data_IF_201652846057
#
_entry.id   IF_201652846057
#
_cell.length_a   1.000
_cell.length_b   1.000
_cell.length_c   1.000
_cell.angle_alpha   90.00
_cell.angle_beta   90.00
_cell.angle_gamma   90.00
#
_symmetry.space_group_name_H-M   'P 1'
#
loop_
_entity.id
_entity.type
_entity.pdbx_description
1 polymer ?
#
# COMPACT_ATOMS: atom_id res chain seq x y z
N UNK A 1 -18.76 -20.63 -3.73
CA UNK A 1 -19.11 -19.61 -3.66
C UNK A 1 -19.91 -19.29 -4.45
N UNK A 2 -20.93 -18.24 -4.01
CA UNK A 2 -22.63 -17.69 -5.02
C UNK A 2 -22.49 -17.63 -6.43
N UNK A 3 -23.55 -18.39 -7.17
CA UNK A 3 -23.27 -17.29 -8.62
C UNK A 3 -24.35 -16.43 -8.67
N UNK A 4 -23.71 -15.05 -8.87
CA UNK A 4 -25.03 -14.54 -9.44
C UNK A 4 -24.63 -14.03 -10.94
N UNK A 5 -25.95 -13.71 -11.57
CA UNK A 5 -26.20 -13.00 -12.87
C UNK A 5 -26.45 -11.76 -12.47
N UNK A 6 -25.85 -11.04 -13.18
CA UNK A 6 -25.42 -9.53 -13.15
C UNK A 6 -26.52 -9.03 -14.03
N UNK A 7 -27.61 -7.88 -13.95
CA UNK A 7 -28.08 -7.43 -14.59
C UNK A 7 -28.48 -5.74 -14.18
N UNK A 8 -28.13 -5.66 -13.34
CA UNK A 8 -27.82 -3.89 -12.93
C UNK A 8 -26.67 -4.48 -11.58
N UNK A 9 -25.88 -3.56 -12.34
CA UNK A 9 -24.21 -3.52 -11.68
C UNK A 9 -24.18 -2.42 -10.27
N UNK A 10 -24.74 -1.40 -10.72
CA UNK A 10 -25.16 -0.46 -9.72
C UNK A 10 -25.55 -0.92 -8.64
N UNK A 11 -26.98 -1.78 -8.21
CA UNK A 11 -27.40 -2.33 -7.32
C UNK A 11 -26.59 -3.56 -6.87
N UNK A 12 -26.00 -3.97 -8.26
CA UNK A 12 -25.21 -5.83 -7.19
C UNK A 12 -24.00 -4.79 -6.42
N UNK A 13 -23.56 -4.07 -7.17
CA UNK A 13 -22.42 -3.16 -6.42
C UNK A 13 -22.60 -2.46 -4.94
N UNK A 14 -23.55 -2.21 -5.03
CA UNK A 14 -23.82 -1.42 -3.17
C UNK A 14 -24.47 -3.03 -2.63
N UNK A 15 -24.94 -4.34 -2.88
CA UNK A 15 -24.96 -5.41 -2.18
C UNK A 15 -24.22 -5.62 -1.56
N UNK A 16 -22.67 -6.31 -2.56
CA UNK A 16 -21.61 -6.99 -2.82
C UNK A 16 -20.69 -6.51 -1.84
N UNK A 17 -20.40 -4.69 -1.45
CA UNK A 17 -19.35 -3.92 -0.91
C UNK A 17 -19.13 -4.49 0.55
N UNK A 18 -18.30 -4.96 0.99
CA UNK A 18 -18.25 -4.60 2.44
C UNK A 18 -18.36 -3.27 2.92
N UNK A 19 -19.06 -3.64 4.24
CA UNK A 19 -19.30 -2.60 5.32
C UNK A 19 -18.00 -2.40 5.94
N UNK A 20 -17.57 -0.85 6.03
CA UNK A 20 -16.53 -0.98 7.10
C UNK A 20 -17.06 -0.88 8.44
N UNK A 21 -16.50 -2.08 9.43
CA UNK A 21 -16.67 -1.68 10.61
C UNK A 21 -15.54 0.06 11.58
N UNK A 22 -16.81 0.55 11.96
CA UNK A 22 -16.29 1.37 12.92
C UNK A 22 -15.87 1.28 14.12
N UNK A 23 -15.77 -0.29 14.52
CA UNK A 23 -15.51 -0.55 15.94
C UNK A 23 -14.36 -0.18 17.21
N UNK A 24 -13.40 0.52 16.56
CA UNK A 24 -12.64 0.63 17.10
C UNK A 24 -11.52 1.87 17.45
N UNK A 25 -12.13 2.39 17.21
CA UNK A 25 -11.60 4.24 17.53
C UNK A 25 -11.00 4.54 18.84
N UNK A 26 -11.85 4.36 19.71
CA UNK A 26 -11.86 4.72 20.93
C UNK A 26 -10.65 4.27 21.70
N UNK A 27 -10.44 2.64 21.54
CA UNK A 27 -9.61 1.80 22.04
C UNK A 27 -8.01 2.53 21.29
N UNK A 28 -8.37 2.64 19.87
CA UNK A 28 -7.21 3.20 18.69
C UNK A 28 -6.61 4.75 19.55
N UNK A 29 -7.36 5.18 19.42
CA UNK A 29 -7.42 6.68 20.46
C UNK A 29 -6.70 6.59 22.02
N UNK A 30 -6.97 6.10 22.37
CA UNK A 30 -6.16 5.74 23.62
C UNK A 30 -4.95 5.41 23.81
N UNK A 31 -4.97 4.30 22.86
CA UNK A 31 -3.16 3.82 22.37
C UNK A 31 -2.19 4.78 22.23
N UNK A 32 -2.99 5.87 20.66
CA UNK A 32 -2.14 6.75 20.00
C UNK A 32 -1.94 7.80 21.72
N UNK A 33 -2.82 8.44 22.36
CA UNK A 33 -2.57 9.85 23.61
C UNK A 33 -2.03 8.88 24.86
N UNK A 34 -1.97 7.22 25.35
CA UNK A 34 -1.14 6.83 25.94
C UNK A 34 0.46 6.70 25.35
N UNK A 35 0.76 6.70 24.36
CA UNK A 35 2.02 6.46 23.49
C UNK A 35 2.83 7.74 23.28
N UNK A 36 1.74 9.16 23.07
CA UNK A 36 2.38 10.05 23.00
C UNK A 36 2.46 10.67 24.35
N UNK A 37 2.13 10.61 25.12
CA UNK A 37 2.19 10.63 26.76
C UNK A 37 3.26 10.38 27.38
N UNK A 38 3.75 8.77 27.03
CA UNK A 38 4.18 8.08 28.19
C UNK A 38 5.56 7.64 27.23
N UNK A 39 5.85 7.83 25.94
CA UNK A 39 6.57 7.40 25.35
C UNK A 39 7.05 5.74 25.08
N UNK A 40 8.34 5.21 25.41
CA UNK A 40 8.97 4.24 25.01
C UNK A 40 8.32 3.15 26.99
N UNK A 41 7.62 3.90 27.71
CA UNK A 41 7.31 2.97 28.73
C UNK A 41 5.65 2.46 28.12
N UNK A 42 5.08 3.42 27.46
CA UNK A 42 3.77 2.65 26.80
C UNK A 42 3.93 1.73 25.75
N UNK A 43 5.12 2.02 24.87
CA UNK A 43 5.30 1.33 24.39
C UNK A 43 5.66 -0.58 24.66
N UNK A 44 6.75 -0.59 25.24
CA UNK A 44 6.91 -1.58 25.61
C UNK A 44 5.78 -2.35 26.76
N UNK A 45 4.81 -1.47 27.16
CA UNK A 45 3.36 -1.65 27.82
C UNK A 45 2.63 -2.78 27.06
N UNK A 46 2.40 -1.87 25.96
CA UNK A 46 1.22 -2.48 25.15
C UNK A 46 1.78 -3.88 24.31
N UNK A 47 3.29 -3.84 24.05
CA UNK A 47 4.06 -4.50 23.51
C UNK A 47 3.81 -6.14 24.68
N UNK A 48 4.38 -6.01 25.92
CA UNK A 48 3.70 -6.74 26.78
C UNK A 48 2.44 -7.47 26.63
N UNK A 49 1.30 -6.24 26.56
CA UNK A 49 0.09 -6.65 26.75
C UNK A 49 -0.28 -7.53 25.36
N UNK A 50 0.29 -7.39 24.67
CA UNK A 50 -0.26 -7.81 22.99
C UNK A 50 -0.03 -8.66 22.84
N UNK A 51 1.73 -9.00 22.80
CA UNK A 51 2.74 -10.03 22.07
C UNK A 51 3.53 -10.73 23.39
N UNK A 52 3.04 -10.47 24.91
CA UNK A 52 3.08 -11.29 25.51
C UNK A 52 5.02 -10.96 26.03
N UNK A 53 5.81 -9.89 25.15
CA UNK A 53 7.16 -9.26 24.80
C UNK A 53 7.74 -8.43 26.21
N UNK A 54 8.36 -9.31 26.73
CA UNK A 54 8.82 -7.94 28.07
C UNK A 54 10.25 -7.31 27.21
N UNK A 55 10.45 -6.45 27.29
CA UNK A 55 11.68 -5.40 26.02
C UNK A 55 12.45 -4.71 27.26
N UNK A 56 13.45 -4.98 27.27
CA UNK A 56 14.50 -3.95 27.86
C UNK A 56 15.02 -3.01 26.55
N UNK A 57 14.74 -3.29 25.28
CA UNK A 57 15.23 -2.07 24.40
C UNK A 57 13.94 -2.48 23.61
N UNK A 58 13.98 -1.36 22.53
CA UNK A 58 12.77 -1.41 21.23
C UNK A 58 14.03 -2.10 19.91
N UNK A 59 15.08 -1.30 19.99
CA UNK A 59 16.10 -1.49 19.02
C UNK A 59 17.14 -2.46 18.84
N UNK A 60 16.82 -2.71 17.36
CA UNK A 60 17.77 -3.61 16.79
C UNK A 60 19.09 -3.52 16.75
N UNK A 61 19.63 -4.60 17.82
CA UNK A 61 21.19 -4.17 17.62
C UNK A 61 22.52 -4.69 16.35
N UNK A 62 23.36 -4.20 15.99
CA UNK A 62 24.16 -5.23 15.32
C UNK A 62 24.26 -6.27 15.18
N UNK A 63 24.44 -6.93 16.89
CA UNK A 63 24.62 -8.42 16.89
C UNK A 63 23.30 -9.01 16.87
N UNK A 64 22.02 -8.23 16.92
CA UNK A 64 20.98 -9.19 16.63
C UNK A 64 20.56 -9.19 14.84
N UNK A 65 21.19 -8.78 14.44
CA UNK A 65 21.21 -8.53 12.86
C UNK A 65 22.25 -9.84 12.63
N UNK A 66 23.53 -9.76 13.07
CA UNK A 66 24.32 -10.73 12.51
C UNK A 66 24.19 -11.66 12.82
N UNK A 67 23.43 -12.26 14.33
CA UNK A 67 22.45 -13.52 14.76
C UNK A 67 21.47 -14.21 13.79
N UNK A 68 20.70 -12.74 13.17
CA UNK A 68 19.43 -13.34 12.41
C UNK A 68 20.52 -13.25 10.88
N UNK A 69 21.43 -13.33 10.18
CA UNK A 69 21.78 -14.38 9.02
C UNK A 69 22.15 -15.42 9.38
N UNK A 70 22.83 -16.06 10.65
CA UNK A 70 22.79 -17.46 10.75
C UNK A 70 21.59 -17.86 10.65
N UNK A 71 20.45 -17.38 11.12
CA UNK A 71 19.43 -18.39 11.13
C UNK A 71 18.47 -18.08 9.94
N UNK A 72 18.80 -17.66 8.90
CA UNK A 72 18.58 -17.73 7.22
C UNK A 72 19.10 -18.47 6.91
N UNK A 73 18.43 -19.45 5.59
CA UNK A 73 19.31 -20.23 4.85
C UNK A 73 19.35 -19.40 3.37
N UNK A 74 21.10 -19.80 2.85
CA UNK A 74 21.46 -19.14 1.87
C UNK A 74 20.48 -18.85 0.69
N UNK A 75 19.44 -19.88 0.35
CA UNK A 75 18.57 -19.81 -0.66
C UNK A 75 16.93 -19.08 0.03
N UNK A 76 17.07 -19.07 0.98
CA UNK A 76 16.21 -17.35 1.69
C UNK A 76 16.87 -16.39 1.29
N UNK A 77 17.72 -16.27 1.40
CA UNK A 77 18.75 -14.78 1.24
C UNK A 77 19.43 -14.53 -0.42
N UNK A 78 19.15 -15.58 -1.08
CA UNK A 78 19.29 -15.89 -2.58
C UNK A 78 17.82 -14.91 -3.17
N UNK A 79 16.27 -15.61 -2.64
CA UNK A 79 15.39 -15.31 -3.30
C UNK A 79 14.85 -13.54 -3.07
N UNK A 80 15.14 -13.21 -1.63
CA UNK A 80 14.89 -12.17 -1.20
C UNK A 80 16.29 -11.16 -1.95
N UNK A 81 17.50 -11.18 -2.64
CA UNK A 81 18.37 -10.42 -3.08
C UNK A 81 17.36 -10.42 -4.63
N UNK A 82 16.85 -11.58 -5.05
CA UNK A 82 16.09 -11.42 -6.45
C UNK A 82 15.10 -10.53 -6.46
N UNK A 83 14.27 -10.87 -5.22
CA UNK A 83 12.71 -9.82 -5.22
C UNK A 83 13.23 -8.42 -5.15
N UNK A 84 14.19 -8.08 -4.25
CA UNK A 84 14.80 -7.05 -3.72
C UNK A 84 15.15 -6.17 -5.32
N UNK A 85 16.06 -6.73 -6.55
CA UNK A 85 16.45 -6.32 -7.51
C UNK A 85 15.66 -6.11 -8.34
N UNK A 86 14.15 -6.80 -8.57
CA UNK A 86 13.51 -6.76 -9.54
C UNK A 86 12.65 -5.32 -9.27
N UNK A 87 12.15 -5.09 -7.85
CA UNK A 87 11.68 -3.76 -7.35
C UNK A 87 12.23 -3.05 -7.72
N UNK A 88 13.56 -2.92 -7.15
CA UNK A 88 14.70 -1.78 -7.23
C UNK A 88 14.75 -1.54 -8.68
N UNK A 89 15.24 -2.20 -9.50
CA UNK A 89 14.78 -1.70 -10.63
C UNK A 89 13.82 -1.31 -11.99
N UNK A 90 12.43 -1.69 -11.38
CA UNK A 90 11.20 -1.19 -11.58
C UNK A 90 11.14 0.20 -10.88
N UNK A 91 11.08 0.67 -9.53
CA UNK A 91 11.00 2.12 -9.47
C UNK A 91 11.99 2.59 -9.78
N UNK A 92 13.44 2.11 -10.01
CA UNK A 92 14.86 3.18 -10.69
C UNK A 92 14.11 3.48 -12.06
N UNK A 93 13.56 2.90 -12.43
CA UNK A 93 13.19 3.25 -13.77
C UNK A 93 12.08 4.36 -14.12
N UNK A 94 10.89 4.23 -13.04
CA UNK A 94 10.06 5.02 -12.50
C UNK A 94 10.48 6.26 -11.72
N UNK A 95 11.68 6.11 -10.80
CA UNK A 95 12.16 7.91 -10.97
C UNK A 95 13.11 8.20 -11.42
N UNK A 96 13.60 8.02 -12.43
CA UNK A 96 14.09 8.75 -13.83
C UNK A 96 13.27 9.35 -14.56
N UNK A 97 11.92 9.34 -14.35
CA UNK A 97 11.07 9.85 -15.06
C UNK A 97 10.84 11.60 -14.08
N UNK A 98 11.23 11.85 -12.81
CA UNK A 98 11.40 12.38 -11.88
C UNK A 98 12.57 13.65 -12.20
N UNK A 99 12.37 14.47 -13.21
CA UNK A 99 13.60 15.18 -13.56
C UNK A 99 12.97 16.73 -13.10
N UNK A 100 14.03 17.67 -12.31
CA UNK A 100 13.54 18.92 -12.59
C UNK A 100 13.37 20.05 -13.30
N UNK A 101 12.62 20.66 -13.50
CA UNK A 101 11.80 21.46 -14.68
C UNK A 101 11.97 22.83 -14.72
N UNK A 102 12.12 23.24 -15.77
CA UNK A 102 12.69 24.98 -15.57
C UNK A 102 11.45 25.08 -16.50
N UNK A 103 10.74 26.38 -16.34
CA UNK A 103 9.59 27.23 -16.54
C UNK A 103 10.14 28.39 -17.16
N UNK A 104 10.05 29.25 -17.77
CA UNK A 104 9.81 30.47 -18.30
C UNK A 104 8.99 30.87 -18.74
N UNK A 105 7.92 32.50 -18.29
CA UNK A 105 7.04 33.14 -18.34
C UNK A 105 7.27 34.40 -18.61
N UNK A 106 7.94 34.96 -19.63
CA UNK A 106 8.15 36.62 -19.21
C UNK A 106 9.13 37.29 -18.06
N UNK A 107 10.58 36.18 -18.35
CA UNK A 107 10.86 36.42 -17.28
C UNK A 107 10.97 36.52 -15.99
N UNK A 108 9.90 35.53 -15.86
CA UNK A 108 9.28 35.05 -14.09
C UNK A 108 9.87 33.56 -14.88
N UNK A 109 11.49 32.91 -13.56
CA UNK A 109 11.35 31.66 -13.40
C UNK A 109 10.91 30.82 -12.75
N UNK A 110 10.07 29.67 -12.93
CA UNK A 110 9.33 28.68 -12.36
C UNK A 110 10.34 27.71 -12.69
N UNK A 111 10.97 27.37 -11.40
CA UNK A 111 11.73 25.26 -11.00
C UNK A 111 10.80 24.87 -10.32
N UNK A 112 10.39 23.41 -11.14
CA UNK A 112 9.98 22.50 -10.21
C UNK A 112 11.12 21.21 -9.64
N UNK A 113 11.21 21.39 -8.67
CA UNK A 113 11.96 20.09 -7.73
C UNK A 113 11.32 19.38 -7.55
N UNK A 114 11.50 17.63 -7.54
CA UNK A 114 11.71 16.69 -7.25
C UNK A 114 12.63 16.04 -5.70
N UNK A 115 12.06 16.59 -4.16
CA UNK A 115 12.73 15.82 -3.60
C UNK A 115 12.35 14.76 -2.53
N UNK A 116 12.93 14.10 -2.46
CA UNK A 116 13.07 13.02 -1.30
C UNK A 116 12.65 13.20 0.00
N UNK A 117 11.28 13.45 0.47
CA UNK A 117 10.80 13.00 2.00
C UNK A 117 11.89 12.71 3.08
N UNK A 118 12.42 13.35 4.05
CA UNK A 118 13.47 13.15 4.72
C UNK A 118 12.91 11.93 5.65
N UNK A 119 12.13 11.31 6.31
CA UNK A 119 12.42 9.91 6.80
C UNK A 119 11.07 9.24 6.46
N UNK A 120 10.84 7.84 6.69
CA UNK A 120 9.66 6.65 6.55
C UNK A 120 9.82 6.23 7.66
N UNK A 121 8.71 5.36 8.28
CA UNK A 121 8.58 4.36 8.78
C UNK A 121 7.74 3.50 8.16
N UNK A 122 7.83 2.10 8.01
CA UNK A 122 7.73 0.84 7.21
C UNK A 122 7.37 -0.05 8.38
N UNK A 123 5.53 -0.02 8.12
CA UNK A 123 5.39 -1.18 9.14
C UNK A 123 5.11 -2.57 8.72
N UNK A 124 5.96 -3.66 9.30
CA UNK A 124 5.73 -4.45 9.01
C UNK A 124 5.11 -5.68 10.04
N UNK A 125 3.66 -6.28 9.08
CA UNK A 125 3.34 -6.83 9.43
C UNK A 125 3.74 -8.33 10.12
N UNK A 126 3.06 -8.41 11.46
CA UNK A 126 3.68 -10.02 12.40
C UNK A 126 2.70 -10.74 12.48
N UNK A 127 2.79 -11.79 13.36
CA UNK A 127 1.56 -13.19 13.39
C UNK A 127 1.84 -14.12 12.71
N UNK A 128 0.83 -14.70 12.58
CA UNK A 128 0.28 -16.03 11.82
C UNK A 128 1.33 -16.18 10.67
N UNK A 129 1.94 -15.22 9.86
CA UNK A 129 2.71 -15.57 9.02
C UNK A 129 3.97 -14.33 8.86
N UNK A 130 5.15 -15.19 8.28
CA UNK A 130 6.17 -14.05 7.83
C UNK A 130 6.00 -13.17 6.94
N UNK A 131 6.32 -11.92 6.85
CA UNK A 131 6.05 -10.87 5.60
C UNK A 131 7.73 -9.86 5.64
N UNK A 132 8.96 -10.65 4.90
CA UNK A 132 9.86 -10.60 4.53
C UNK A 132 9.54 -9.76 3.06
N UNK A 133 9.07 -9.77 2.50
CA UNK A 133 8.53 -9.00 0.67
C UNK A 133 7.78 -8.19 1.14
N UNK A 134 6.85 -7.78 2.01
CA UNK A 134 6.31 -6.17 2.58
C UNK A 134 7.49 -5.38 3.34
N UNK A 135 8.90 -5.78 3.71
CA UNK A 135 9.97 -5.30 3.70
C UNK A 135 10.85 -4.74 2.76
N UNK A 136 10.39 -5.48 1.47
CA UNK A 136 11.09 -5.25 0.26
C UNK A 136 10.25 -3.65 -0.31
N UNK A 137 8.77 -4.43 -0.32
CA UNK A 137 7.71 -4.00 -1.40
C UNK A 137 7.70 -1.69 -0.49
N UNK A 138 8.37 -2.21 1.20
CA UNK A 138 8.21 -0.56 1.72
C UNK A 138 9.58 0.12 2.03
N UNK A 139 10.47 -0.67 2.05
CA UNK A 139 12.30 -0.49 1.62
C UNK A 139 12.12 -0.03 0.60
N UNK A 140 12.51 -0.54 -0.11
CA UNK A 140 13.12 -0.08 -1.50
C UNK A 140 12.69 1.23 -2.35
N UNK A 141 11.28 1.35 -2.53
CA UNK A 141 10.79 2.52 -3.61
C UNK A 141 11.07 3.69 -2.36
N UNK A 142 11.55 3.54 -1.04
CA UNK A 142 11.69 4.63 -0.13
C UNK A 142 13.54 5.13 -0.33
N UNK A 143 14.15 3.67 -0.82
CA UNK A 143 15.54 3.98 -0.95
C UNK A 143 15.76 4.30 -2.33
N UNK A 144 15.56 4.13 -2.81
CA UNK A 144 15.31 4.59 -4.57
C UNK A 144 14.74 6.04 -4.62
N UNK A 145 13.80 6.40 -3.81
CA UNK A 145 13.48 7.39 -4.07
C UNK A 145 14.67 9.00 -2.98
N UNK A 146 15.50 8.32 -2.18
CA UNK A 146 16.31 8.85 -1.58
C UNK A 146 16.34 9.29 -0.29
N UNK A 147 15.42 8.45 0.24
CA UNK A 147 14.95 8.86 1.75
C UNK A 147 16.14 8.19 2.51
N UNK A 148 16.43 9.52 3.85
CA UNK A 148 17.91 9.37 4.39
C UNK A 148 17.51 8.05 5.58
N UNK A 149 16.39 8.46 6.34
CA UNK A 149 16.05 7.84 7.35
C UNK A 149 15.26 6.72 6.68
N UNK A 150 14.98 5.24 6.58
CA UNK A 150 14.14 4.46 6.78
C UNK A 150 14.24 3.84 8.05
N UNK A 151 12.92 3.41 8.97
CA UNK A 151 12.32 2.77 10.46
C UNK A 151 11.79 2.08 9.91
N UNK A 152 11.94 0.69 10.05
CA UNK A 152 11.83 -0.79 9.95
C UNK A 152 10.46 -0.76 11.40
N UNK A 153 9.66 -1.09 11.52
CA UNK A 153 8.85 -1.58 12.44
C UNK A 153 8.12 -3.17 13.07
N UNK A 154 8.37 -3.83 13.38
CA UNK A 154 7.98 -5.39 13.22
C UNK A 154 7.45 -5.72 14.58
N UNK A 155 6.88 -6.56 14.67
CA UNK A 155 6.22 -6.62 16.00
C UNK A 155 6.87 -8.16 16.55
N UNK A 156 7.73 -8.44 17.91
CA UNK A 156 7.96 -9.18 18.67
C UNK A 156 7.63 -10.37 18.61
N UNK A 157 7.39 -11.71 18.91
CA UNK A 157 7.22 -12.64 19.55
C UNK A 157 7.18 -13.10 21.11
N UNK A 158 6.68 -13.74 21.58
CA UNK A 158 6.67 -13.70 22.79
C UNK A 158 7.96 -13.58 23.92
N UNK A 159 9.17 -14.09 22.92
CA UNK A 159 10.71 -13.77 23.51
C UNK A 159 11.32 -12.71 23.46
N UNK A 160 10.41 -11.83 22.84
CA UNK A 160 11.12 -10.59 22.40
C UNK A 160 11.57 -10.59 20.92
N UNK A 161 11.60 -10.85 20.38
CA UNK A 161 12.37 -11.29 19.11
C UNK A 161 11.65 -11.09 17.86
N UNK A 162 12.16 -10.43 17.07
CA UNK A 162 11.23 -10.30 15.46
C UNK A 162 11.77 -11.36 14.35
N UNK A 163 11.03 -11.91 13.60
CA UNK A 163 11.46 -13.06 12.95
C UNK A 163 12.94 -12.52 12.16
N UNK A 164 13.71 -13.70 12.09
CA UNK A 164 14.92 -13.50 11.60
C UNK A 164 14.89 -13.00 10.07
N UNK A 165 14.02 -13.35 9.27
CA UNK A 165 14.22 -13.48 8.07
C UNK A 165 13.51 -11.83 7.81
N UNK A 166 12.69 -11.61 8.42
CA UNK A 166 12.59 -10.01 8.35
C UNK A 166 13.34 -8.74 9.09
N UNK A 167 14.32 -9.40 9.85
CA UNK A 167 15.34 -8.54 10.08
C UNK A 167 16.63 -8.49 9.00
N UNK A 168 16.79 -9.90 8.24
CA UNK A 168 18.04 -9.81 7.49
C UNK A 168 16.93 -9.12 6.04
N UNK A 169 16.23 -9.18 5.54
CA UNK A 169 15.34 -8.43 4.27
C UNK A 169 15.22 -6.81 4.67
N UNK A 170 15.05 -6.62 6.00
CA UNK A 170 15.29 -5.01 6.37
C UNK A 170 16.43 -4.73 6.12
N UNK A 171 17.70 -5.60 6.58
CA UNK A 171 19.03 -4.78 6.30
C UNK A 171 19.37 -5.44 5.20
N UNK A 172 19.33 -5.87 3.70
CA UNK A 172 19.32 -6.22 3.17
C UNK A 172 18.84 -5.21 1.50
N UNK A 173 17.70 -4.43 2.45
CA UNK A 173 16.98 -3.44 1.74
C UNK A 173 17.35 -2.26 1.81
N UNK A 174 18.66 -1.93 3.07
CA UNK A 174 19.28 -0.98 3.62
C UNK A 174 18.39 0.47 4.82
N UNK A 175 17.40 -0.73 5.37
CA UNK A 175 17.01 0.03 6.37
C UNK A 175 17.97 0.88 7.05
N UNK A 176 17.49 2.02 7.61
CA UNK A 176 18.66 2.68 8.43
C UNK A 176 18.35 2.06 9.81
N UNK A 177 17.19 2.00 11.15
CA UNK A 177 17.03 1.73 11.39
C UNK A 177 15.81 0.13 12.17
N UNK A 178 15.94 -0.62 12.76
CA UNK A 178 14.75 -1.54 12.91
C UNK A 178 14.37 -1.63 14.13
N UNK A 179 12.69 -1.73 14.90
CA UNK A 179 12.54 -1.51 15.66
C UNK A 179 11.65 -2.48 15.86
N UNK A 180 11.57 -3.04 17.54
CA UNK A 180 10.97 -4.59 18.12
C UNK A 180 9.59 -3.72 18.27
N UNK A 181 8.32 -3.36 17.57
CA UNK A 181 6.83 -2.81 17.46
C UNK A 181 6.06 -2.74 17.05
N UNK A 182 4.96 -3.35 16.88
CA UNK A 182 4.03 -3.45 15.98
C UNK A 182 2.36 -2.87 16.51
N UNK A 183 1.46 -2.86 15.95
CA UNK A 183 0.20 -2.69 16.31
C UNK A 183 0.29 -0.92 16.37
N UNK A 184 -0.90 -0.58 16.85
CA UNK A 184 -1.12 0.71 17.58
C UNK A 184 -0.42 1.58 17.90
N UNK A 185 0.49 1.68 18.66
CA UNK A 185 1.58 2.21 19.81
C UNK A 185 2.94 1.67 18.62
N UNK A 186 3.21 0.49 17.79
CA UNK A 186 4.33 1.24 17.19
C UNK A 186 3.78 2.48 15.74
N UNK A 187 2.52 2.69 15.25
CA UNK A 187 2.11 3.71 14.81
C UNK A 187 2.39 5.08 15.87
N UNK A 188 1.71 4.96 16.56
CA UNK A 188 1.78 6.17 17.87
C UNK A 188 3.94 6.54 17.92
N UNK A 189 3.96 5.64 17.91
CA UNK A 189 5.86 5.57 18.20
C UNK A 189 6.69 6.66 16.84
N UNK A 190 5.87 6.13 15.78
CA UNK A 190 6.75 6.32 14.53
C UNK A 190 6.01 7.97 14.21
N UNK A 191 4.52 8.42 14.76
CA UNK A 191 3.98 9.61 14.60
C UNK A 191 4.17 10.68 15.56
N UNK A 192 4.37 10.56 16.69
CA UNK A 192 4.86 11.20 17.77
C UNK A 192 6.00 11.28 17.84
N UNK A 193 7.05 10.05 18.03
CA UNK A 193 8.42 10.41 18.46
C UNK A 193 8.42 9.72 19.91
N UNK A 194 9.61 8.81 20.12
CA UNK A 194 9.54 8.40 22.06
C UNK A 194 11.07 8.79 21.85
N UNK A 195 11.62 8.73 22.96
CA UNK A 195 12.72 8.73 23.52
C UNK A 195 14.13 7.77 22.85
N UNK A 196 13.60 6.49 22.22
CA UNK A 196 14.17 5.46 21.22
C UNK A 196 13.51 5.39 19.86
N UNK A 197 12.71 5.88 19.31
CA UNK A 197 12.11 6.13 18.22
C UNK A 197 11.48 7.06 17.79
N UNK A 198 12.72 8.12 17.12
CA UNK A 198 12.68 9.65 16.48
C UNK A 198 11.35 9.60 15.67
N UNK A 199 10.53 10.68 15.71
CA UNK A 199 9.12 10.64 14.52
C UNK A 199 9.67 10.74 13.21
N UNK A 200 8.79 10.49 12.33
CA UNK A 200 8.82 9.72 10.49
C UNK A 200 8.11 11.08 9.78
N UNK A 201 8.49 11.72 8.62
CA UNK A 201 7.63 12.15 8.18
C UNK A 201 6.29 11.73 7.30
N UNK A 202 6.51 10.46 6.88
CA UNK A 202 5.76 9.49 6.83
C UNK A 202 5.69 7.92 6.82
N UNK A 203 4.63 7.27 7.26
CA UNK A 203 4.00 6.06 7.43
C UNK A 203 3.79 5.00 6.52
N UNK A 204 4.58 4.35 5.85
CA UNK A 204 3.85 3.34 4.69
C UNK A 204 4.23 1.95 5.15
N UNK A 205 2.92 0.72 4.40
CA UNK A 205 3.08 -0.43 4.68
C UNK A 205 1.80 -0.91 5.20
N UNK A 206 1.09 -2.29 5.27
CA UNK A 206 0.14 -2.82 5.19
C UNK A 206 -0.41 -2.68 6.60
N UNK A 207 -1.26 -3.21 7.18
CA UNK A 207 -1.63 -3.70 8.60
C UNK A 207 -2.88 -4.17 8.82
N UNK A 208 -3.61 -4.86 9.69
CA UNK A 208 -4.79 -4.81 10.44
C UNK A 208 -5.48 -4.00 10.41
N UNK A 209 -6.80 -3.57 10.94
CA UNK A 209 -8.34 -2.90 11.01
C UNK A 209 -7.54 -1.79 12.17
N UNK A 210 -7.16 -2.30 12.92
CA UNK A 210 -6.63 -1.51 14.54
C UNK A 210 -5.51 -0.24 14.05
N UNK A 211 -4.42 -1.17 12.60
CA UNK A 211 -3.05 0.24 12.59
C UNK A 211 -3.67 0.71 11.70
N UNK A 212 -4.45 0.20 10.61
CA UNK A 212 -5.62 0.98 9.44
C UNK A 212 -6.26 2.33 10.11
N UNK A 213 -6.88 1.73 11.58
CA UNK A 213 -7.57 3.09 12.06
C UNK A 213 -6.44 4.56 12.99
N UNK A 214 -5.30 3.50 13.11
CA UNK A 214 -4.25 4.27 13.65
C UNK A 214 -3.93 5.06 12.92
N UNK A 215 -3.18 4.79 11.58
CA UNK A 215 -2.70 5.55 10.53
C UNK A 215 -3.85 6.88 10.15
N UNK A 216 -5.17 6.19 10.26
CA UNK A 216 -6.14 7.36 9.59
C UNK A 216 -6.03 8.28 10.90
N UNK A 217 -6.20 8.23 12.31
CA UNK A 217 -6.06 9.17 12.89
C UNK A 217 -4.77 10.19 13.29
N UNK A 218 -3.55 9.24 12.98
CA UNK A 218 -2.57 10.29 13.05
C UNK A 218 -2.02 10.80 11.55
N UNK A 219 -2.85 11.14 10.51
CA UNK A 219 -2.73 11.36 9.04
C UNK A 219 -2.74 13.15 8.78
N UNK A 220 -3.47 13.37 10.04
CA UNK A 220 -3.52 15.07 10.37
C UNK A 220 -1.82 15.84 10.67
N UNK A 221 -0.77 14.80 11.00
CA UNK A 221 0.39 15.11 11.47
C UNK A 221 1.61 14.41 11.23
N UNK A 222 0.74 13.33 10.25
CA UNK A 222 2.18 12.42 9.61
C UNK A 222 1.47 12.20 8.47
N UNK A 223 2.66 12.35 7.08
CA UNK A 223 2.08 11.94 5.92
C UNK A 223 1.68 10.01 6.31
N UNK A 224 0.69 9.52 5.39
CA UNK A 224 0.26 8.26 5.25
C UNK A 224 0.75 7.92 3.79
N UNK A 225 0.78 6.15 3.63
CA UNK A 225 0.71 5.72 2.00
C UNK A 225 -1.16 5.61 1.53
N UNK A 226 -1.56 4.83 2.31
CA UNK A 226 -3.01 4.65 2.03
C UNK A 226 -3.77 3.66 3.53
N UNK A 227 -5.30 3.98 3.20
CA UNK A 227 -5.97 3.27 4.25
C UNK A 227 -6.42 1.83 4.03
N UNK A 228 -5.54 0.35 4.09
CA UNK A 228 -5.63 -0.70 4.17
C UNK A 228 -6.99 -1.23 4.57
N UNK A 229 -7.50 -2.08 3.62
CA UNK A 229 -9.07 -2.71 4.04
C UNK A 229 -8.32 -4.59 4.15
N UNK A 230 -9.14 -5.38 4.20
CA UNK A 230 -8.90 -6.83 3.74
C UNK A 230 -8.32 -6.64 2.24
N UNK A 231 -7.75 -7.97 1.78
CA UNK A 231 -7.13 -8.37 0.70
C UNK A 231 -8.28 -8.25 0.05
N UNK A 232 -7.62 -8.05 -1.25
CA UNK A 232 -9.11 -8.61 -2.79
C UNK A 232 -7.88 -8.73 -3.69
N UNK A 233 -8.88 -9.99 -4.57
CA UNK A 233 -8.68 -10.12 -5.57
C UNK A 233 -9.71 -10.13 -6.63
N UNK A 234 -9.85 -9.45 -7.98
CA UNK A 234 -10.73 -9.51 -8.81
C UNK A 234 -10.30 -10.39 -9.63
N UNK A 235 -10.73 -11.48 -10.68
CA UNK A 235 -10.68 -12.04 -12.03
C UNK A 235 -11.74 -12.06 -12.93
N UNK A 236 -11.19 -11.27 -13.78
CA UNK A 236 -11.84 -11.06 -15.27
C UNK A 236 -11.37 -12.27 -16.16
N UNK A 237 -13.22 -13.55 -16.44
CA UNK A 237 -12.38 -14.09 -17.05
C UNK A 237 -13.68 -14.71 -18.13
N UNK A 238 -13.09 -14.94 -19.56
CA UNK A 238 -13.86 -15.50 -20.44
C UNK A 238 -14.28 -17.01 -20.77
N UNK A 239 -14.49 -17.87 -21.61
CA UNK A 239 -14.55 -18.85 -21.94
C UNK A 239 -13.12 -19.55 -22.61
N UNK A 240 -12.26 -19.00 -22.74
CA UNK A 240 -10.75 -19.36 -23.18
C UNK A 240 -9.80 -19.48 -21.74
N UNK A 241 -10.18 -18.96 -20.82
CA UNK A 241 -9.55 -19.03 -19.37
C UNK A 241 -9.41 -20.63 -19.12
N UNK A 242 -8.21 -20.56 -18.28
CA UNK A 242 -8.28 -22.15 -17.58
C UNK A 242 -8.90 -22.03 -16.49
N UNK A 243 -10.11 -22.74 -15.98
CA UNK A 243 -10.95 -22.94 -14.99
C UNK A 243 -10.28 -23.50 -13.61
N UNK A 244 -8.95 -24.05 -13.97
CA UNK A 244 -8.39 -24.17 -12.86
C UNK A 244 -7.13 -23.27 -12.34
N UNK A 245 -6.27 -22.50 -13.10
CA UNK A 245 -5.93 -21.29 -12.90
C UNK A 245 -6.26 -20.56 -11.76
N UNK A 246 -7.99 -20.10 -12.35
CA UNK A 246 -8.40 -19.48 -11.58
C UNK A 246 -9.10 -20.10 -10.49
N UNK A 247 -9.40 -21.26 -10.12
CA UNK A 247 -9.64 -21.66 -9.00
C UNK A 247 -8.35 -21.53 -8.31
N UNK A 248 -6.79 -21.76 -8.13
CA UNK A 248 -5.92 -21.84 -7.89
C UNK A 248 -5.91 -20.19 -7.23
N UNK A 249 -5.86 -19.05 -7.73
CA UNK A 249 -5.75 -18.09 -7.93
C UNK A 249 -6.53 -17.46 -6.74
N UNK A 250 -7.99 -18.22 -6.72
CA UNK A 250 -8.61 -17.49 -5.58
C UNK A 250 -8.63 -18.34 -4.52
N UNK A 251 -8.24 -19.55 -4.33
CA UNK A 251 -8.01 -20.47 -3.15
C UNK A 251 -6.72 -19.54 -2.37
N UNK A 252 -5.29 -19.35 -3.42
CA UNK A 252 -4.26 -18.98 -2.76
C UNK A 252 -4.93 -17.63 -2.18
N UNK A 253 -5.21 -16.77 -2.90
CA UNK A 253 -5.83 -15.50 -2.05
C UNK A 253 -6.40 -15.61 -0.64
N UNK A 254 -7.33 -16.12 -1.10
CA UNK A 254 -7.72 -16.54 0.20
C UNK A 254 -7.54 -17.05 1.73
N UNK A 255 -6.15 -17.50 1.61
CA UNK A 255 -5.63 -18.02 2.82
C UNK A 255 -4.86 -16.88 3.37
N UNK A 256 -4.92 -15.54 3.24
CA UNK A 256 -4.33 -13.69 3.88
C UNK A 256 -5.17 -13.93 4.99
N UNK A 257 -7.00 -14.01 5.22
CA UNK A 257 -7.74 -14.03 5.85
C UNK A 257 -9.33 -14.51 6.08
N UNK A 258 -9.90 -14.22 6.90
CA UNK A 258 -11.46 -14.89 6.75
C UNK A 258 -11.70 -13.92 5.99
N UNK A 259 -11.35 -12.37 6.06
CA UNK A 259 -12.21 -11.56 5.55
C UNK A 259 -11.52 -10.97 4.16
N UNK A 260 -10.66 -11.93 3.44
CA UNK A 260 -10.06 -11.61 1.88
C UNK A 260 -11.47 -11.71 1.03
N UNK A 261 -11.53 -10.59 0.47
CA UNK A 261 -12.08 -10.39 -0.82
C UNK A 261 -12.04 -10.76 -2.15
N UNK A 262 -12.59 -11.84 -2.60
CA UNK A 262 -11.99 -12.79 -3.74
C UNK A 262 -13.37 -13.10 -4.78
N UNK A 263 -12.90 -13.06 -6.34
CA UNK A 263 -14.34 -12.94 -6.91
C UNK A 263 -14.09 -13.05 -8.44
N UNK A 264 -14.42 -13.95 -8.76
CA UNK A 264 -14.62 -13.94 -10.71
C UNK A 264 -16.03 -13.28 -11.25
N UNK A 265 -15.69 -12.61 -12.16
CA UNK A 265 -16.45 -11.56 -13.38
C UNK A 265 -16.43 -12.64 -14.59
N UNK A 266 -17.11 -12.95 -15.23
CA UNK A 266 -17.27 -13.98 -15.93
C UNK A 266 -17.93 -13.56 -17.09
N UNK A 267 -18.16 -13.71 -18.52
CA UNK A 267 -19.67 -13.66 -19.19
C UNK A 267 -20.00 -15.49 -19.61
N UNK A 268 -19.08 -16.30 -19.09
CA UNK A 268 -19.35 -17.95 -19.43
C UNK A 268 -19.96 -18.56 -18.08
N UNK A 269 -21.40 -18.70 -18.16
CA UNK A 269 -22.23 -19.76 -16.84
C UNK A 269 -21.08 -20.78 -16.86
N UNK A 270 -20.59 -21.64 -18.04
CA UNK A 270 -19.98 -22.46 -18.28
C UNK A 270 -18.57 -22.36 -17.23
N UNK A 271 -17.47 -21.76 -17.40
CA UNK A 271 -16.48 -21.54 -16.72
C UNK A 271 -16.94 -20.95 -15.39
N UNK A 272 -18.13 -20.21 -14.55
CA UNK A 272 -18.39 -20.08 -13.48
C UNK A 272 -18.93 -21.39 -12.85
N UNK A 273 -19.61 -22.36 -13.47
CA UNK A 273 -19.68 -23.63 -12.67
C UNK A 273 -18.23 -24.58 -12.50
N UNK A 274 -17.68 -24.17 -13.64
CA UNK A 274 -15.96 -25.67 -13.89
C UNK A 274 -15.62 -24.53 -12.21
N UNK A 275 -14.93 -23.71 -12.25
CA UNK A 275 -14.50 -22.86 -11.52
C UNK A 275 -14.63 -23.28 -9.79
N UNK A 276 -16.33 -23.14 -9.84
CA UNK A 276 -16.91 -23.61 -8.21
C UNK A 276 -16.49 -25.59 -8.44
N UNK A 277 -16.77 -26.04 -9.26
CA UNK A 277 -16.43 -27.17 -9.12
C UNK A 277 -15.34 -27.77 -8.81
N UNK A 278 -14.00 -27.24 -9.00
CA UNK A 278 -12.70 -27.34 -9.20
C UNK A 278 -12.44 -26.75 -7.68
N UNK A 279 -12.88 -25.81 -7.25
CA UNK A 279 -12.43 -25.37 -5.88
C UNK A 279 -12.95 -26.25 -4.90
N UNK A 280 -14.56 -27.26 -5.17
CA UNK A 280 -15.22 -27.76 -4.24
C UNK A 280 -14.19 -28.91 -4.10
N UNK A 281 -13.43 -29.37 -5.15
CA UNK A 281 -12.74 -30.77 -5.29
C UNK A 281 -10.81 -30.34 -4.52
N UNK A 282 -10.57 -29.08 -4.75
CA UNK A 282 -9.69 -29.01 -3.92
C UNK A 282 -9.69 -28.33 -3.14
N UNK A 283 -10.38 -27.92 -1.94
CA UNK A 283 -10.48 -27.77 -0.92
C UNK A 283 -10.22 -28.65 0.00
N UNK A 284 -10.77 -29.81 0.01
CA UNK A 284 -10.33 -31.22 0.86
C UNK A 284 -8.50 -31.26 1.08
N UNK A 285 -8.09 -30.83 -0.05
CA UNK A 285 -6.72 -31.46 -0.09
C UNK A 285 -5.49 -30.09 0.53
N UNK A 286 -6.21 -28.57 0.60
CA UNK A 286 -5.71 -27.59 0.70
C UNK A 286 -5.10 -27.38 1.98
N UNK A 287 -3.68 -26.97 2.32
CA UNK A 287 -3.84 -26.35 3.80
C UNK A 287 -4.16 -25.32 4.08
N UNK A 288 -4.78 -24.73 5.33
CA UNK A 288 -5.59 -23.92 5.88
C UNK A 288 -7.15 -23.96 5.11
N UNK A 289 -7.57 -25.64 4.97
CA UNK A 289 -8.75 -24.91 4.27
C UNK A 289 -9.96 -24.60 5.03
N UNK A 290 -10.08 -24.45 6.44
CA UNK A 290 -11.02 -23.77 6.87
C UNK A 290 -10.81 -22.25 6.46
N UNK A 291 -9.85 -21.48 6.81
CA UNK A 291 -9.34 -20.30 6.39
C UNK A 291 -10.07 -20.23 5.61
N UNK A 292 -9.69 -20.72 4.15
CA UNK A 292 -9.95 -20.47 2.66
C UNK A 292 -12.00 -20.51 2.15
N UNK A 293 -11.79 -21.72 3.56
CA UNK A 293 -13.43 -21.69 2.96
C UNK A 293 -13.96 -20.93 3.59
N UNK A 294 -14.08 -20.61 4.88
CA UNK A 294 -14.70 -18.97 5.36
C UNK A 294 -14.83 -18.26 4.54
N UNK A 295 -13.64 -17.62 3.61
CA UNK A 295 -12.90 -16.58 2.75
C UNK A 295 -14.15 -16.34 1.79
N UNK A 296 -14.17 -17.49 1.36
CA UNK A 296 -14.66 -18.10 -0.06
C UNK A 296 -16.50 -17.95 -0.08
N UNK A 297 -16.60 -18.46 1.03
CA UNK A 297 -18.04 -18.63 1.87
C UNK A 297 -18.95 -17.82 1.76
N UNK A 298 -18.16 -16.60 3.09
CA UNK A 298 -18.82 -15.16 3.37
C UNK A 298 -18.25 -14.13 2.03
N UNK A 299 -17.37 -14.03 1.59
CA UNK A 299 -16.97 -12.88 1.13
C UNK A 299 -16.97 -13.23 -0.41
N UNK A 300 -16.52 -14.22 -0.65
CA UNK A 300 -16.43 -14.85 -2.42
C UNK A 300 -17.44 -14.81 -3.27
N UNK A 301 -17.67 -14.68 -4.31
CA UNK A 301 -18.58 -14.45 -5.23
C UNK A 301 -18.35 -14.91 -6.78
N UNK A 302 -19.24 -15.03 -7.45
CA UNK A 302 -19.31 -15.00 -9.03
C UNK A 302 -19.79 -14.38 -9.47
N UNK A 303 -19.71 -13.21 -10.32
CA UNK A 303 -20.52 -12.83 -11.45
C UNK A 303 -20.85 -12.97 -12.52
N UNK A 304 -21.60 -13.72 -12.86
CA UNK A 304 -21.95 -13.66 -14.86
C UNK A 304 -22.51 -12.46 -15.19
N UNK A 305 -22.01 -11.69 -16.25
CA UNK A 305 -22.31 -10.86 -16.46
C UNK A 305 -22.57 -11.19 -18.23
N UNK A 306 -23.46 -10.51 -18.84
CA UNK A 306 -24.09 -10.43 -20.47
C UNK A 306 -23.16 -10.48 -21.50
N UNK A 307 -21.88 -9.40 -20.88
CA UNK A 307 -20.73 -9.08 -22.27
C UNK A 307 -19.15 -8.96 -21.55
N UNK A 308 -18.48 -8.35 -22.06
CA UNK A 308 -17.21 -7.69 -21.91
C UNK A 308 -17.39 -6.33 -21.68
N UNK A 309 -18.31 -5.67 -21.83
CA UNK A 309 -18.22 -4.31 -21.31
C UNK A 309 -19.34 -4.41 -19.84
N UNK A 310 -19.99 -4.87 -19.61
CA UNK A 310 -20.50 -5.38 -18.19
C UNK A 310 -19.53 -5.55 -17.06
N UNK A 311 -18.32 -6.93 -17.66
CA UNK A 311 -17.54 -6.91 -17.28
C UNK A 311 -16.23 -6.20 -16.79
N UNK A 312 -16.24 -5.70 -17.43
CA UNK A 312 -15.23 -4.06 -17.45
C UNK A 312 -15.90 -2.90 -16.28
N UNK A 313 -17.32 -2.55 -16.64
CA UNK A 313 -18.03 -1.94 -16.11
C UNK A 313 -18.10 -2.61 -14.48
N UNK A 314 -18.17 -3.67 -14.42
CA UNK A 314 -18.14 -4.32 -12.93
C UNK A 314 -17.12 -4.30 -12.16
N UNK A 315 -15.39 -4.51 -12.84
CA UNK A 315 -14.27 -4.71 -12.29
C UNK A 315 -14.32 -2.92 -11.96
N UNK A 316 -14.53 -1.91 -12.87
CA UNK A 316 -14.06 -0.64 -12.65
C UNK A 316 -14.76 -0.44 -11.19
N UNK A 317 -16.25 -0.37 -11.30
CA UNK A 317 -17.08 -0.19 -10.09
C UNK A 317 -16.26 -0.71 -8.56
N UNK A 318 -15.76 -2.27 -9.17
CA UNK A 318 -15.56 -2.83 -7.52
C UNK A 318 -13.82 -2.44 -7.53
N UNK A 319 -13.56 -1.22 -7.99
CA UNK A 319 -11.95 -1.07 -8.23
C UNK A 319 -10.85 -2.07 -7.18
N UNK A 320 -10.73 -3.29 -7.58
CA UNK A 320 -9.99 -4.24 -6.47
C UNK A 320 -8.78 -4.20 -6.44
N UNK A 321 -8.36 -4.32 -5.24
CA UNK A 321 -6.71 -4.23 -4.84
C UNK A 321 -5.80 -5.16 -6.23
N UNK A 322 -6.07 -6.00 -6.27
CA UNK A 322 -5.51 -7.00 -7.51
C UNK A 322 -6.30 -7.50 -8.63
N UNK A 323 -6.25 -7.19 -9.94
CA UNK A 323 -7.17 -7.83 -11.02
C UNK A 323 -6.54 -8.15 -12.12
N UNK A 324 -7.26 -9.53 -11.87
CA UNK A 324 -6.23 -10.37 -13.24
C UNK A 324 -7.30 -10.57 -14.00
N UNK A 325 -6.56 -10.73 -15.43
CA UNK A 325 -7.43 -10.58 -16.51
C UNK A 325 -7.24 -11.56 -17.40
N UNK A 326 -7.88 -12.65 -17.68
CA UNK A 326 -7.44 -14.22 -18.41
C UNK A 326 -8.48 -14.03 -19.44
N UNK A 327 -8.40 -13.63 -20.17
CA UNK A 327 -9.50 -13.39 -21.69
C UNK A 327 -8.68 -13.45 -22.92
N UNK A 328 -9.37 -13.96 -23.69
CA UNK A 328 -8.39 -14.09 -25.05
C UNK A 328 -7.55 -12.89 -25.87
N UNK A 329 -8.21 -11.41 -25.36
CA UNK A 329 -7.91 -10.82 -25.94
C UNK A 329 -7.55 -9.88 -24.23
N UNK A 330 -6.55 -10.17 -23.20
CA UNK A 330 -6.57 -9.63 -21.93
C UNK A 330 -5.74 -7.80 -21.92
N UNK A 331 -5.15 -7.52 -23.08
CA UNK A 331 -4.55 -6.10 -23.14
C UNK A 331 -6.11 -5.08 -24.13
N UNK A 332 -7.08 -5.92 -24.85
CA UNK A 332 -7.88 -5.06 -25.10
C UNK A 332 -9.13 -4.70 -23.66
N UNK A 333 -8.89 -5.78 -22.64
CA UNK A 333 -9.82 -5.42 -22.15
C UNK A 333 -9.31 -4.76 -20.49
N UNK A 334 -7.89 -4.91 -20.56
CA UNK A 334 -7.27 -3.77 -19.78
C UNK A 334 -6.99 -2.63 -19.92
N UNK A 335 -6.93 -2.11 -21.00
CA UNK A 335 -7.17 -0.79 -21.96
C UNK A 335 -8.46 0.08 -21.44
N UNK A 336 -9.74 -0.62 -20.82
CA UNK A 336 -10.73 0.10 -20.42
C UNK A 336 -10.59 -0.21 -18.76
N UNK A 337 -9.66 -0.99 -18.34
CA UNK A 337 -9.79 -0.73 -16.97
C UNK A 337 -9.14 0.44 -16.16
N UNK A 338 -10.07 1.49 -15.57
CA UNK A 338 -9.36 2.78 -14.73
C UNK A 338 -9.32 2.67 -13.52
N UNK A 339 -9.53 1.22 -13.17
CA UNK A 339 -9.78 1.59 -11.47
C UNK A 339 -9.67 0.08 -10.84
N UNK A 340 -7.98 -0.28 -10.65
CA UNK A 340 -7.56 -1.17 -9.99
C UNK A 340 -6.15 -1.16 -9.59
N UNK A 341 -6.21 -1.74 -7.86
CA UNK A 341 -4.84 -1.71 -7.52
C UNK A 341 -2.95 -2.06 -8.44
N UNK A 342 -3.26 -3.34 -8.90
CA UNK A 342 -2.83 -3.82 -10.17
C UNK A 342 -3.61 -4.77 -10.92
N UNK A 343 -2.92 -4.61 -12.20
CA UNK A 343 -3.82 -5.56 -13.58
C UNK A 343 -2.70 -6.04 -13.66
N UNK A 344 -3.06 -7.94 -13.60
CA UNK A 344 -2.28 -8.61 -14.22
C UNK A 344 -2.83 -9.73 -15.53
N UNK A 345 -2.10 -9.41 -16.61
CA UNK A 345 -2.20 -10.08 -17.72
C UNK A 345 -2.27 -10.76 -18.00
N UNK A 346 -2.96 -12.37 -18.57
CA UNK A 346 -2.85 -13.47 -19.08
C UNK A 346 -2.71 -14.74 -18.09
N UNK A 347 -2.76 -15.87 -18.42
CA UNK A 347 -2.88 -17.10 -17.49
C UNK A 347 -1.73 -17.14 -16.21
N UNK A 348 -0.32 -16.58 -16.94
CA UNK A 348 0.95 -16.84 -16.28
C UNK A 348 1.34 -15.74 -15.69
N UNK A 349 0.02 -14.93 -15.23
CA UNK A 349 0.54 -13.78 -14.34
C UNK A 349 -0.07 -13.75 -13.50
N UNK A 350 0.22 -14.55 -12.34
CA UNK A 350 -0.90 -15.26 -11.28
C UNK A 350 -0.53 -14.05 -9.81
N UNK A 351 -1.55 -13.55 -9.30
CA UNK A 351 -1.57 -12.61 -7.91
C UNK A 351 -0.22 -12.64 -6.96
N UNK A 352 0.06 -14.12 -6.71
CA UNK A 352 0.77 -14.94 -5.55
C UNK A 352 2.56 -14.38 -6.02
N UNK A 353 2.67 -14.45 -7.53
CA UNK A 353 3.93 -14.36 -8.29
C UNK A 353 4.23 -13.17 -7.60
N UNK A 354 3.34 -11.87 -8.22
CA UNK A 354 3.40 -10.87 -7.84
C UNK A 354 3.52 -10.11 -6.57
N UNK A 355 2.88 -10.83 -5.67
CA UNK A 355 3.45 -10.56 -4.54
C UNK A 355 4.60 -10.81 -4.14
N UNK A 356 5.10 -11.33 -4.62
CA UNK A 356 6.72 -11.66 -3.83
C UNK A 356 7.89 -10.90 -5.26
N UNK A 357 7.72 -12.13 -6.49
CA UNK A 357 9.08 -11.72 -7.15
C UNK A 357 8.92 -11.26 -8.97
N UNK A 358 7.55 -10.51 -9.33
CA UNK A 358 8.01 -10.19 -10.72
C UNK A 358 7.86 -8.39 -10.23
N UNK A 359 8.71 -8.16 -9.58
CA UNK A 359 9.29 -6.35 -9.54
C UNK A 359 8.05 -6.00 -9.58
N UNK A 360 6.76 -5.78 -9.46
CA UNK A 360 5.63 -4.99 -8.88
C UNK A 360 5.20 -5.16 -7.44
N UNK A 361 4.81 -3.64 -7.21
CA UNK A 361 4.48 -3.23 -5.42
C UNK A 361 2.95 -4.21 -5.06
N UNK A 362 2.73 -5.25 -4.15
CA UNK A 362 1.67 -5.41 -3.49
C UNK A 362 1.23 -4.84 -2.45
N UNK A 363 1.49 -3.29 -1.79
CA UNK A 363 1.53 -2.51 -1.27
C UNK A 363 0.28 -1.95 -1.67
N UNK A 364 -1.14 -2.48 -2.07
CA UNK A 364 -2.36 -1.64 -3.02
C UNK A 364 -3.11 -1.31 -2.23
N UNK A 365 -3.60 -0.63 -2.87
CA UNK A 365 -4.98 0.27 -1.99
C UNK A 365 -6.35 -0.73 -2.32
N UNK A 366 -7.24 -1.04 -1.61
CA UNK A 366 -8.17 -2.01 -1.08
C UNK A 366 -9.70 -0.86 -1.15
N UNK A 367 -10.52 -1.48 -0.40
CA UNK A 367 -11.71 -1.00 -0.31
C UNK A 367 -12.43 0.48 -1.42
N UNK A 368 -11.63 0.10 -3.21
CA UNK A 368 -12.22 1.15 -4.12
C UNK A 368 -11.05 2.06 -4.11
N UNK A 369 -10.51 2.28 -3.55
CA UNK A 369 -9.16 3.24 -4.08
C UNK A 369 -8.61 2.69 -4.96
N UNK A 370 -8.39 1.82 -5.28
CA UNK A 370 -8.11 1.48 -6.93
C UNK A 370 -8.19 2.81 -7.74
N UNK A 371 -9.60 3.35 -7.35
CA UNK A 371 -10.25 4.41 -8.45
C UNK A 371 -9.07 5.89 -8.34
N UNK A 372 -8.28 5.78 -7.35
CA UNK A 372 -7.51 7.23 -7.11
C UNK A 372 -5.97 7.00 -6.87
N UNK A 373 -5.90 5.94 -7.10
CA UNK A 373 -4.37 5.43 -6.83
C UNK A 373 -3.57 3.99 -6.85
N UNK A 374 -2.84 3.90 -7.19
CA UNK A 374 -1.89 2.26 -7.59
C UNK A 374 -1.56 2.23 -6.77
N UNK A 375 -0.12 0.84 -7.06
CA UNK A 375 0.88 0.70 -5.54
C UNK A 375 1.59 1.59 -5.28
N UNK A 376 2.03 1.19 -3.94
CA UNK A 376 3.10 2.20 -3.12
C UNK A 376 4.25 2.27 -3.72
N UNK A 377 4.85 3.24 -4.71
CA UNK A 377 6.32 3.59 -5.44
C UNK A 377 6.85 4.63 -4.83
N UNK A 378 7.98 4.54 -5.51
CA UNK A 378 8.90 5.81 -5.87
C UNK A 378 8.33 7.15 -5.32
N UNK A 379 7.50 7.59 -6.00
CA UNK A 379 6.40 8.31 -6.27
C UNK A 379 5.98 8.86 -4.71
N UNK A 380 5.34 7.87 -3.77
CA UNK A 380 4.98 7.93 -2.24
C UNK A 380 5.87 8.78 -1.61
N UNK A 381 7.22 9.19 -2.20
CA UNK A 381 8.33 9.59 -0.93
C UNK A 381 9.15 10.81 -2.33
N UNK A 382 8.51 11.35 -3.08
CA UNK A 382 9.03 12.28 -3.36
C UNK A 382 8.02 13.84 -3.55
N UNK A 383 8.73 14.38 -2.81
CA UNK A 383 7.44 15.95 -2.92
C UNK A 383 8.11 17.00 -4.23
N UNK A 384 7.12 17.51 -4.49
CA UNK A 384 7.50 18.86 -5.75
C UNK A 384 7.26 20.34 -4.83
N UNK A 385 8.68 20.81 -4.94
CA UNK A 385 9.36 22.13 -4.05
C UNK A 385 9.13 22.84 -5.60
N UNK A 386 8.56 24.14 -5.68
CA UNK A 386 8.45 24.73 -6.78
C UNK A 386 9.14 26.44 -5.85
N UNK A 387 10.29 26.61 -6.73
CA UNK A 387 11.24 27.95 -6.34
C UNK A 387 10.42 29.08 -7.91
N UNK A 388 10.47 30.43 -7.43
CA UNK A 388 10.29 31.33 -8.17
C UNK A 388 10.95 32.36 -7.84
N UNK A 389 11.71 32.91 -9.17
CA UNK A 389 12.35 34.23 -9.43
C UNK A 389 12.17 34.98 -10.42
N UNK A 390 11.74 36.40 -9.87
CA UNK A 390 11.54 37.49 -10.92
C UNK A 390 12.40 38.59 -11.07
N UNK A 391 12.69 39.56 -12.16
CA UNK A 391 13.31 40.45 -12.39
C UNK A 391 12.33 41.07 -11.73
N UNK A 392 12.89 42.64 -11.13
CA UNK A 392 12.11 43.90 -11.31
C UNK A 392 11.47 44.27 -12.32
N UNK A 393 12.18 43.87 -13.68
CA UNK A 393 11.25 44.07 -14.84
C UNK A 393 9.94 43.70 -15.01
N UNK A 394 10.19 42.39 -15.08
CA UNK A 394 9.20 41.53 -15.24
C UNK A 394 8.13 41.52 -13.95
N UNK A 395 7.94 42.06 -12.76
CA UNK A 395 7.26 42.12 -11.61
C UNK A 395 6.61 43.44 -12.24
N UNK A 396 7.54 44.43 -12.48
CA UNK A 396 6.85 45.90 -13.44
C UNK A 396 5.57 45.54 -14.26
N UNK A 397 6.30 44.63 -15.01
CA UNK A 397 4.96 44.42 -16.26
C UNK A 397 3.72 43.87 -15.93
N UNK A 398 3.93 42.91 -14.81
CA UNK A 398 2.42 42.27 -13.94
C UNK A 398 1.55 43.19 -13.03
N UNK A 399 2.61 44.74 -12.54
CA UNK A 399 2.22 44.96 -11.73
C UNK A 399 0.47 45.45 -11.55
N UNK A 400 0.04 46.06 -12.71
CA UNK A 400 -1.41 46.23 -12.93
C UNK A 400 -2.17 45.52 -12.82
N UNK A 401 -1.90 44.20 -13.53
CA UNK A 401 -2.94 42.99 -12.92
C UNK A 401 -2.88 42.39 -12.00
N UNK A 402 -2.06 42.44 -10.86
CA UNK A 402 -1.92 41.91 -9.76
C UNK A 402 -2.94 42.87 -8.64
N UNK A 403 -2.45 44.00 -9.22
CA UNK A 403 -3.38 45.28 -8.32
C UNK A 403 -4.62 45.18 -8.59
N UNK A 404 -5.12 45.18 -10.06
CA UNK A 404 -6.88 44.17 -10.16
C UNK A 404 -7.18 43.24 -9.39
N UNK A 405 -6.47 42.45 -9.23
CA UNK A 405 -7.01 41.14 -8.86
C UNK A 405 -7.10 41.43 -7.10
N UNK A 406 -5.68 41.67 -6.42
CA UNK A 406 -5.36 42.33 -4.69
C UNK A 406 -7.36 43.07 -4.48
N UNK A 407 -7.34 43.58 -5.43
CA UNK A 407 -8.14 44.35 -4.94
C UNK A 407 -9.43 44.34 -5.00
N UNK A 408 -10.01 43.22 -6.42
CA UNK A 408 -11.27 42.58 -6.19
C UNK A 408 -11.24 41.48 -4.87
N UNK A 409 -10.28 40.97 -4.94
CA UNK A 409 -10.46 40.22 -3.51
C UNK A 409 -10.14 40.67 -2.31
N UNK A 410 -10.19 41.83 -2.15
CA UNK A 410 -10.61 42.78 -1.08
C UNK A 410 -9.33 43.09 -0.35
N UNK A 411 -8.01 42.35 -0.52
CA UNK A 411 -6.54 42.19 0.05
C UNK A 411 -5.61 43.07 -0.19
N UNK A 412 -5.75 44.92 -0.17
CA UNK A 412 -4.58 45.79 -0.77
C UNK A 412 -3.25 45.55 -0.53
N UNK A 413 -3.15 45.35 1.01
CA UNK A 413 -1.63 45.14 1.29
C UNK A 413 -0.71 44.19 -0.15
N UNK A 414 -1.51 42.72 0.23
CA UNK A 414 -0.91 41.81 -1.04
C UNK A 414 -0.07 42.94 -2.28
N UNK A 415 -1.11 43.88 -2.92
CA UNK A 415 -0.23 45.10 -3.71
C UNK A 415 0.92 45.87 -3.26
N UNK A 416 0.50 46.01 -1.86
CA UNK A 416 1.22 47.46 -1.58
C UNK A 416 2.76 46.71 -1.70
N UNK A 417 3.05 45.01 -0.76
CA UNK A 417 4.24 44.29 -1.01
C UNK A 417 4.96 44.28 -2.24
N UNK A 418 3.88 44.50 -3.44
CA UNK A 418 5.03 44.44 -4.50
C UNK A 418 5.09 46.17 -5.43
N UNK A 419 4.02 46.91 -4.72
CA UNK A 419 4.32 48.57 -5.18
C UNK A 419 5.52 48.80 -4.55
N UNK A 420 6.08 48.35 -3.38
CA UNK A 420 7.38 48.82 -2.45
C UNK A 420 8.24 48.35 -2.85
N UNK A 421 8.70 47.46 -3.69
CA UNK A 421 9.60 46.59 -4.91
C UNK A 421 9.44 47.20 -6.12
N UNK A 422 8.38 48.33 -6.25
CA UNK A 422 8.55 48.58 -7.62
C UNK A 422 9.35 50.18 -7.34
N UNK A 423 9.60 51.33 -6.49
CA UNK A 423 9.86 51.93 -6.59
C UNK A 423 11.29 52.17 -6.43
#
# INVERSE_FOLDING_TARGET
>A
MKIHKVTNIEQFVAKILPKQPQKNKSIVESILKNVQKNGDSAVKKYEKKFTGASLSTLRISKAEIKNAYSKVSKNEIVALRLAKTRVEKTESTIKNIFKNKKINHDGIQILKKFIPIQSTGCYIPGGLARYPSSVIMSVIPAKVAGVKRIVVVSPPNSNGKIDPLTIVAADICGATEIYKTGGVQAIAALSYGTKSILKVDKIVGPGGAFVTSAKSLVSDSTGIDMLAGPTELGIIADSSADPEFIALDLISQSEHSSDTFCYLITNSEKTAKLVNEIISKLLPKIQRKELVKSSLSKNGFIAVCKNNSDMINLANSLAPEHLQIMTKNPKLISSKITSAGLILLGNYSPSSASDYILGSNHILPTNGFGKIRGSLSVMDFIKINTEVTVSKSSLSKISKHLNTLTTSEGLPNHYEAVGGRLQ
#
